data_IF_005941118372
#
_entry.id   IF_005941118372
#
_cell.length_a   1.000
_cell.length_b   1.000
_cell.length_c   1.000
_cell.angle_alpha   90.00
_cell.angle_beta   90.00
_cell.angle_gamma   90.00
#
_symmetry.space_group_name_H-M   'P 1'
#
loop_
_entity.id
_entity.type
_entity.pdbx_description
1 polymer ?
#
# COMPACT_ATOMS: atom_id res chain seq x y z
N UNK A 1 3.89 26.11 24.63
CA UNK A 1 2.43 25.58 24.21
C UNK A 1 2.71 24.08 23.68
N UNK A 2 1.78 23.28 23.68
CA UNK A 2 2.00 21.64 22.98
C UNK A 2 2.04 22.06 21.76
N UNK A 3 3.19 21.51 20.93
CA UNK A 3 2.63 21.52 19.48
C UNK A 3 1.63 20.85 18.80
N UNK A 4 0.42 21.14 18.54
CA UNK A 4 -0.52 20.53 17.59
C UNK A 4 -0.45 19.53 17.05
N UNK A 5 -1.18 18.67 17.11
CA UNK A 5 -0.92 17.14 16.40
C UNK A 5 -0.83 17.07 14.76
N UNK A 6 -0.44 16.52 14.15
CA UNK A 6 0.14 16.97 12.47
C UNK A 6 -1.45 16.45 11.97
N UNK A 7 -1.77 17.36 11.03
CA UNK A 7 -2.69 17.21 9.98
C UNK A 7 -3.75 15.64 9.62
N UNK A 8 -2.37 14.68 9.88
CA UNK A 8 -2.37 13.09 9.33
C UNK A 8 -3.44 12.41 10.65
N UNK A 9 -2.72 13.21 11.87
CA UNK A 9 -2.74 12.08 13.10
C UNK A 9 -4.62 11.53 12.94
N UNK A 10 -5.58 12.49 12.85
CA UNK A 10 -6.91 11.88 12.88
C UNK A 10 -7.10 10.31 12.10
N UNK A 11 -6.69 10.39 10.98
CA UNK A 11 -6.35 9.28 9.79
C UNK A 11 -5.70 8.28 10.04
N UNK A 12 -4.27 8.21 11.11
CA UNK A 12 -3.26 7.41 11.50
C UNK A 12 -3.99 7.08 12.73
N UNK A 13 -4.64 7.28 13.52
CA UNK A 13 -5.50 7.01 14.87
C UNK A 13 -6.57 6.26 14.35
N UNK A 14 -7.31 6.33 13.46
CA UNK A 14 -8.44 5.49 12.37
C UNK A 14 -7.99 4.42 11.77
N UNK A 15 -6.58 4.25 11.70
CA UNK A 15 -6.36 3.54 10.26
C UNK A 15 -6.12 2.61 11.72
N UNK A 16 -5.23 2.74 13.10
CA UNK A 16 -4.67 2.06 13.98
C UNK A 16 -6.03 1.39 14.81
N UNK A 17 -6.78 1.86 15.48
CA UNK A 17 -7.92 1.34 16.04
C UNK A 17 -8.92 0.38 14.92
N UNK A 18 -9.15 0.59 13.81
CA UNK A 18 -9.43 -0.85 12.78
C UNK A 18 -8.00 -1.50 11.96
N UNK A 19 -7.51 -1.54 12.14
CA UNK A 19 -6.41 -2.35 11.81
C UNK A 19 -5.15 -2.16 12.99
N UNK A 20 -5.07 -2.80 13.81
CA UNK A 20 -4.71 -2.86 14.89
C UNK A 20 -3.07 -3.15 14.83
N UNK A 21 -2.71 -4.19 13.79
CA UNK A 21 -1.50 -4.51 12.92
C UNK A 21 -0.87 -3.35 12.62
N UNK A 22 -1.18 -2.32 11.71
CA UNK A 22 -0.96 -1.36 11.35
C UNK A 22 -0.42 -0.29 12.54
N UNK A 23 0.91 -0.08 12.66
CA UNK A 23 0.92 1.98 13.59
C UNK A 23 1.45 2.75 12.98
N UNK A 24 1.04 3.96 13.22
CA UNK A 24 2.11 4.86 12.75
C UNK A 24 2.35 6.56 13.93
N UNK A 25 3.43 6.00 13.98
CA UNK A 25 4.22 6.79 15.18
C UNK A 25 4.92 8.42 14.01
N UNK A 26 4.75 9.93 15.02
CA UNK A 26 5.42 11.02 14.36
C UNK A 26 6.52 10.90 15.08
N UNK A 27 7.76 11.10 14.02
CA UNK A 27 9.16 11.14 14.72
C UNK A 27 9.54 12.88 14.81
N UNK A 28 9.65 13.06 16.18
CA UNK A 28 9.48 14.72 16.68
C UNK A 28 10.90 15.88 15.76
N UNK A 29 10.76 16.73 15.69
CA UNK A 29 11.82 17.61 14.89
C UNK A 29 13.14 17.63 15.65
N UNK A 30 14.42 17.02 15.26
CA UNK A 30 15.36 16.94 15.95
C UNK A 30 15.80 15.21 16.13
N UNK A 31 14.42 14.40 16.32
CA UNK A 31 14.44 13.22 17.05
C UNK A 31 14.92 12.20 16.18
N UNK A 32 16.16 11.57 16.05
CA UNK A 32 16.62 10.47 15.42
C UNK A 32 15.56 9.53 14.35
N UNK A 33 15.78 9.18 13.28
CA UNK A 33 15.09 7.97 12.86
C UNK A 33 15.55 6.57 14.01
N UNK A 34 14.19 5.78 13.47
CA UNK A 34 15.01 4.75 14.40
C UNK A 34 15.39 3.49 13.80
N UNK A 35 16.83 3.19 14.87
CA UNK A 35 18.30 2.70 14.24
C UNK A 35 18.07 0.84 14.57
N UNK A 36 17.15 0.50 15.65
CA UNK A 36 17.15 -0.79 15.89
C UNK A 36 17.03 -1.74 14.88
N UNK A 37 17.15 -3.02 15.03
CA UNK A 37 17.58 -4.05 13.91
C UNK A 37 16.47 -4.18 13.68
N UNK A 38 15.07 -4.09 14.05
CA UNK A 38 14.13 -4.40 13.23
C UNK A 38 13.82 -3.21 12.45
N UNK A 39 14.01 -2.33 12.14
CA UNK A 39 13.92 -1.07 11.46
C UNK A 39 14.22 -0.83 9.96
N UNK A 40 13.36 -0.57 9.19
CA UNK A 40 14.29 -0.36 8.18
C UNK A 40 13.73 1.08 7.39
N UNK A 41 15.44 1.85 7.17
CA UNK A 41 14.30 3.05 6.48
C UNK A 41 14.23 3.22 4.70
N UNK A 42 13.56 4.07 4.62
CA UNK A 42 12.40 3.69 3.31
C UNK A 42 13.79 4.07 2.13
N UNK A 43 14.93 4.91 2.33
CA UNK A 43 15.44 5.52 1.75
C UNK A 43 16.73 4.76 1.55
N UNK A 44 17.03 3.92 2.44
CA UNK A 44 18.16 2.56 2.42
C UNK A 44 17.65 1.58 1.61
N UNK A 45 16.31 1.41 1.61
CA UNK A 45 15.45 0.32 0.26
C UNK A 45 16.02 0.79 -0.62
N UNK A 46 15.72 2.13 -0.87
CA UNK A 46 15.82 2.67 -2.10
C UNK A 46 17.22 2.94 -3.11
N UNK A 47 18.49 2.59 -2.02
CA UNK A 47 19.76 2.72 -2.64
C UNK A 47 19.87 1.33 -2.91
N UNK A 48 18.89 0.26 -2.63
CA UNK A 48 19.39 -0.52 -2.90
C UNK A 48 20.40 -1.41 -2.02
N UNK A 49 20.90 -1.02 -1.28
CA UNK A 49 21.98 -1.58 -0.75
C UNK A 49 21.92 -2.45 0.72
N UNK A 50 22.89 -2.74 1.88
CA UNK A 50 22.79 -3.92 2.32
C UNK A 50 21.69 -3.89 3.59
N UNK A 51 21.02 -2.35 3.29
CA UNK A 51 19.51 -2.35 4.20
C UNK A 51 18.49 -3.29 3.54
N UNK A 52 18.28 -3.15 1.98
CA UNK A 52 17.37 -3.93 1.38
C UNK A 52 17.93 -5.37 1.47
N UNK A 53 19.03 -5.88 1.23
CA UNK A 53 19.52 -7.06 1.49
C UNK A 53 19.00 -7.99 3.02
N UNK A 54 19.21 -7.29 3.89
CA UNK A 54 18.68 -7.45 5.46
C UNK A 54 17.01 -7.46 5.49
N UNK A 55 16.70 -6.56 5.14
CA UNK A 55 15.26 -6.38 4.52
C UNK A 55 14.29 -7.76 3.71
N UNK A 56 15.02 -8.31 3.14
CA UNK A 56 14.98 -9.77 2.26
C UNK A 56 15.13 -10.63 2.80
N UNK A 57 16.47 -10.69 3.52
CA UNK A 57 17.21 -12.01 3.79
C UNK A 57 15.70 -12.44 5.26
N UNK A 58 14.98 -11.57 5.51
CA UNK A 58 13.77 -12.25 6.24
C UNK A 58 12.78 -12.63 5.48
N UNK A 59 12.58 -12.52 4.24
CA UNK A 59 11.40 -13.24 3.44
C UNK A 59 12.52 -14.65 3.09
N UNK A 60 13.49 -14.52 3.17
CA UNK A 60 14.10 -15.91 2.78
C UNK A 60 14.11 -16.99 3.54
N UNK A 61 14.68 -16.42 4.64
CA UNK A 61 14.29 -17.14 6.01
C UNK A 61 13.14 -17.67 6.63
N UNK A 62 12.01 -16.87 5.78
CA UNK A 62 10.40 -16.79 6.31
C UNK A 62 10.04 -18.29 5.08
N UNK A 63 10.10 -18.17 3.94
CA UNK A 63 9.93 -18.66 2.61
C UNK A 63 10.44 -20.12 3.69
N UNK A 64 11.97 -20.45 4.10
CA UNK A 64 12.53 -21.72 4.06
C UNK A 64 11.98 -22.53 5.57
N UNK A 65 11.75 -21.33 6.06
CA UNK A 65 10.66 -22.19 7.75
C UNK A 65 9.80 -22.73 7.21
N UNK A 66 8.77 -22.18 6.16
CA UNK A 66 7.10 -21.61 6.20
C UNK A 66 7.03 -22.84 4.98
N UNK A 67 8.06 -23.59 4.08
CA UNK A 67 7.58 -23.93 3.05
C UNK A 67 8.44 -24.96 2.56
N UNK A 68 9.53 -25.39 3.42
CA UNK A 68 11.25 -26.44 3.59
C UNK A 68 11.71 -26.50 2.52
N UNK A 69 11.71 -25.14 1.73
CA UNK A 69 12.60 -25.21 -0.01
C UNK A 69 13.03 -23.43 0.34
N UNK A 70 13.97 -23.38 -0.86
CA UNK A 70 14.68 -21.78 -0.84
C UNK A 70 13.70 -21.11 -1.99
N UNK A 71 12.96 -19.47 -1.65
CA UNK A 71 12.22 -19.05 -2.63
C UNK A 71 13.63 -18.78 -3.69
N UNK A 72 13.00 -18.06 -5.16
CA UNK A 72 13.94 -17.48 -5.86
C UNK A 72 13.87 -16.40 -5.50
N UNK A 73 15.60 -15.91 -5.95
CA UNK A 73 15.74 -14.18 -5.28
C UNK A 73 14.87 -13.30 -6.22
N UNK A 74 14.31 -12.98 -6.94
CA UNK A 74 12.94 -12.31 -7.59
C UNK A 74 12.08 -12.69 -6.82
N UNK A 75 11.77 -13.70 -6.41
CA UNK A 75 10.31 -14.01 -5.89
C UNK A 75 10.49 -13.35 -4.89
N UNK A 76 11.53 -13.24 -3.89
CA UNK A 76 11.65 -13.06 -2.46
C UNK A 76 11.34 -11.34 -2.97
N UNK A 77 11.94 -11.05 -3.45
CA UNK A 77 11.98 -9.86 -3.70
C UNK A 77 10.96 -8.86 -3.81
N UNK A 78 9.77 -9.53 -4.47
CA UNK A 78 8.35 -9.30 -4.98
C UNK A 78 7.90 -9.19 -3.66
N UNK A 79 8.01 -10.86 -2.94
CA UNK A 79 7.04 -9.83 -1.69
C UNK A 79 7.59 -9.28 -0.41
N UNK A 80 9.19 -9.15 -0.35
CA UNK A 80 9.55 -7.96 0.11
C UNK A 80 8.74 -6.34 -0.52
N UNK A 81 9.13 -5.66 -1.64
CA UNK A 81 8.33 -5.20 -2.20
C UNK A 81 6.83 -4.85 -1.96
N UNK A 82 5.98 -6.27 -1.70
CA UNK A 82 4.24 -6.29 -1.38
C UNK A 82 4.16 -5.46 0.44
N UNK A 83 5.27 -6.44 1.05
CA UNK A 83 5.16 -6.05 2.51
C UNK A 83 5.50 -4.72 2.84
N UNK A 84 6.82 -3.76 1.99
CA UNK A 84 6.38 -2.70 2.48
C UNK A 84 5.86 -1.60 1.41
N UNK A 85 5.41 -1.95 0.10
CA UNK A 85 4.81 -0.64 -0.61
C UNK A 85 2.91 -0.67 0.08
N UNK A 86 2.29 -1.91 0.74
CA UNK A 86 1.15 -1.79 1.13
C UNK A 86 0.95 -1.34 2.52
N UNK A 87 1.86 -0.84 3.72
CA UNK A 87 1.51 0.11 4.63
C UNK A 87 1.97 0.90 4.28
N UNK A 88 3.10 1.56 3.40
CA UNK A 88 3.57 2.51 2.79
C UNK A 88 2.52 3.18 2.19
N UNK A 89 1.77 2.91 0.97
CA UNK A 89 1.02 3.46 0.19
C UNK A 89 -0.52 3.91 1.12
N UNK A 90 -0.52 3.65 2.58
CA UNK A 90 -1.88 4.01 3.55
C UNK A 90 -1.04 4.92 4.22
N UNK A 91 -0.10 5.25 4.29
CA UNK A 91 0.35 6.77 4.91
C UNK A 91 0.18 7.88 3.82
N UNK A 92 -0.38 7.58 2.59
CA UNK A 92 -1.21 8.94 1.73
C UNK A 92 -2.49 8.55 1.65
N UNK A 93 -2.94 7.13 1.27
CA UNK A 93 -4.13 6.85 0.79
C UNK A 93 -5.59 7.41 1.89
N UNK A 94 -5.10 6.96 2.88
CA UNK A 94 -5.92 6.93 4.23
C UNK A 94 -6.32 8.52 4.54
N UNK A 95 -5.57 9.24 5.03
CA UNK A 95 -5.37 10.58 5.01
C UNK A 95 -6.69 11.20 3.90
N UNK A 96 -6.28 10.67 2.67
CA UNK A 96 -7.31 11.19 1.42
C UNK A 96 -8.61 10.69 1.36
N UNK A 97 -8.72 9.06 1.85
CA UNK A 97 -9.65 8.82 1.93
C UNK A 97 -10.90 9.41 3.37
N UNK A 98 -10.25 9.82 4.23
CA UNK A 98 -11.42 9.73 5.27
C UNK A 98 -11.17 11.11 5.31
N UNK A 99 -10.32 12.15 5.16
CA UNK A 99 -9.99 13.93 5.46
C UNK A 99 -9.61 14.37 3.68
N UNK A 100 -10.23 13.70 2.96
CA UNK A 100 -9.05 14.67 1.85
C UNK A 100 -8.19 15.53 1.82
N UNK A 101 -7.35 14.54 2.40
CA UNK A 101 -6.17 15.25 2.55
C UNK A 101 -4.56 13.86 2.21
N UNK A 102 -3.72 15.02 1.23
CA UNK A 102 -2.33 14.35 0.72
C UNK A 102 -1.35 14.57 1.14
N UNK A 103 -1.43 14.00 2.15
CA UNK A 103 0.17 14.55 2.82
C UNK A 103 1.51 13.83 1.67
N UNK A 104 2.65 14.57 1.70
CA UNK A 104 4.03 14.27 0.60
C UNK A 104 5.21 13.89 1.52
N UNK A 105 5.65 12.70 1.98
CA UNK A 105 6.49 11.87 2.08
C UNK A 105 7.78 11.24 1.45
N UNK A 106 8.80 12.55 1.25
CA UNK A 106 10.07 11.57 0.67
C UNK A 106 10.58 10.46 1.41
N UNK A 107 11.08 9.23 0.38
CA UNK A 107 11.49 8.16 1.31
C UNK A 107 12.69 8.46 2.69
N UNK A 108 13.20 9.82 2.82
CA UNK A 108 13.99 10.02 3.86
C UNK A 108 12.79 10.53 5.27
N UNK A 109 11.87 10.45 4.61
CA UNK A 109 11.05 10.79 6.20
C UNK A 109 10.05 9.25 6.37
N UNK A 110 10.45 8.70 6.29
CA UNK A 110 9.77 7.29 6.28
C UNK A 110 10.42 6.23 6.98
N UNK A 111 10.55 5.66 8.06
CA UNK A 111 11.32 4.16 8.53
C UNK A 111 9.96 2.87 8.47
N UNK A 112 10.19 2.07 8.66
CA UNK A 112 9.41 0.52 9.00
C UNK A 112 9.90 -0.43 9.22
N UNK A 113 9.14 -1.19 10.03
CA UNK A 113 9.47 -2.31 11.10
C UNK A 113 8.41 -3.25 11.17
N UNK A 114 8.46 -4.66 10.66
CA UNK A 114 7.71 -5.70 10.35
C UNK A 114 7.62 -6.86 11.68
N UNK A 115 8.60 -6.65 12.49
CA UNK A 115 8.85 -7.47 13.37
C UNK A 115 7.96 -7.96 14.08
N UNK A 116 6.63 -6.97 14.66
CA UNK A 116 5.65 -6.96 15.59
C UNK A 116 4.83 -6.34 14.76
N UNK A 117 4.10 -6.72 13.75
CA UNK A 117 2.70 -5.72 13.04
C UNK A 117 3.59 -5.01 12.45
N UNK A 118 2.93 -4.25 11.60
CA UNK A 118 3.39 -3.23 10.82
C UNK A 118 3.40 -1.77 11.32
N UNK A 119 4.77 -1.62 11.59
CA UNK A 119 5.39 -0.16 12.71
C UNK A 119 5.67 0.79 11.71
N UNK A 120 4.90 2.02 11.45
CA UNK A 120 5.89 3.41 10.82
C UNK A 120 6.13 4.10 11.44
N UNK A 121 7.61 4.52 11.47
CA UNK A 121 7.65 6.01 11.72
C UNK A 121 7.95 6.84 10.71
N UNK A 122 6.98 8.12 11.19
CA UNK A 122 7.61 9.29 10.03
C UNK A 122 7.52 10.47 10.78
N UNK A 123 8.69 10.88 9.98
CA UNK A 123 8.54 13.27 10.22
C UNK A 123 7.04 13.23 9.70
N UNK A 124 6.81 14.30 10.63
CA UNK A 124 5.46 15.16 10.19
C UNK A 124 5.63 15.85 9.01
N UNK A 125 4.85 15.10 7.65
CA UNK A 125 4.97 15.92 6.60
C UNK A 125 5.16 17.61 6.16
N UNK A 126 6.02 18.03 5.59
CA UNK A 126 6.37 20.03 5.50
C UNK A 126 4.73 20.13 5.05
N UNK A 127 4.03 19.28 4.02
CA UNK A 127 3.41 19.72 3.13
C UNK A 127 2.09 18.60 2.81
N UNK A 128 0.80 19.25 2.86
CA UNK A 128 -0.04 18.33 2.28
C UNK A 128 -1.52 18.96 1.21
N UNK A 129 -1.57 18.14 0.21
CA UNK A 129 -2.95 19.12 -0.64
C UNK A 129 -4.22 18.54 0.55
N UNK A 130 -5.07 19.77 0.34
CA UNK A 130 -6.84 19.50 0.54
C UNK A 130 -7.35 20.60 -0.44
N UNK A 131 -8.92 20.07 -0.01
CA UNK A 131 -9.91 20.83 -0.81
C UNK A 131 -10.07 22.02 -0.61
N UNK A 132 -10.89 23.19 -1.48
CA UNK A 132 -11.42 24.66 -0.69
C UNK A 132 -12.38 23.77 0.32
N UNK A 133 -12.05 24.44 1.89
CA UNK A 133 -12.98 24.23 2.73
C UNK A 133 -13.25 23.68 3.61
N UNK A 134 -11.52 22.76 3.03
CA UNK A 134 -10.81 22.08 5.00
C UNK A 134 -10.50 22.77 5.32
N UNK A 135 -11.16 22.52 7.04
CA UNK A 135 -10.50 23.33 8.29
C UNK A 135 -9.17 23.34 8.37
N UNK A 136 -8.20 22.96 7.39
CA UNK A 136 -6.57 23.19 8.26
C UNK A 136 -6.00 23.51 6.59
N UNK A 137 -7.19 23.90 5.92
CA UNK A 137 -6.53 24.89 4.43
C UNK A 137 -5.98 26.05 5.18
N UNK A 138 -6.11 26.76 5.94
CA UNK A 138 -5.33 27.69 6.68
C UNK A 138 -3.91 27.31 7.36
N UNK A 139 -3.65 26.28 7.36
CA UNK A 139 -2.01 25.54 7.94
C UNK A 139 -1.11 25.90 6.48
N UNK A 140 -0.42 26.28 7.31
CA UNK A 140 0.97 27.07 6.92
C UNK A 140 1.66 25.62 5.75
N UNK A 141 1.55 24.74 6.02
CA UNK A 141 1.80 23.29 4.46
C UNK A 141 1.10 23.10 4.07
N UNK A 142 -0.49 23.69 3.77
CA UNK A 142 -1.31 23.55 3.49
C UNK A 142 -1.36 23.97 1.90
N UNK A 143 -1.68 22.80 0.77
CA UNK A 143 -1.71 23.59 -0.80
C UNK A 143 -2.96 23.03 -1.22
N UNK A 144 -3.78 23.97 -1.08
CA UNK A 144 -5.21 23.91 -1.22
C UNK A 144 -5.33 23.68 -3.03
N UNK A 145 -5.63 22.75 -3.71
CA UNK A 145 -6.38 22.26 -4.73
C UNK A 145 -7.48 22.62 -5.46
N UNK A 146 -7.80 22.60 -7.09
CA UNK A 146 -9.28 23.27 -7.16
C UNK A 146 -10.82 22.27 -6.90
N UNK A 147 -10.30 21.23 -7.36
CA UNK A 147 -11.59 20.04 -7.04
C UNK A 147 -10.60 18.91 -7.06
N UNK A 148 -11.74 17.42 -6.87
CA UNK A 148 -11.57 16.43 -5.91
C UNK A 148 -10.43 15.56 -7.39
N UNK A 149 -10.48 16.02 -8.54
CA UNK A 149 -10.13 15.30 -9.58
C UNK A 149 -8.23 15.94 -9.51
N UNK A 150 -8.12 17.12 -9.07
CA UNK A 150 -6.52 17.81 -8.53
C UNK A 150 -6.27 16.59 -7.71
N UNK A 151 -6.82 16.80 -6.47
CA UNK A 151 -6.47 16.22 -5.47
C UNK A 151 -6.13 14.81 -5.57
N UNK A 152 -6.52 13.58 -6.27
CA UNK A 152 -6.92 12.89 -6.77
C UNK A 152 -4.87 13.08 -7.52
N UNK A 153 -4.93 13.67 -8.20
CA UNK A 153 -3.68 14.13 -8.88
C UNK A 153 -2.57 14.23 -8.09
N UNK A 154 -2.46 14.95 -7.24
CA UNK A 154 -1.41 15.21 -6.46
C UNK A 154 -1.58 13.96 -5.44
N UNK A 155 -2.38 12.85 -5.23
CA UNK A 155 -2.20 11.57 -4.58
C UNK A 155 -1.26 10.66 -5.46
N UNK A 156 -1.91 10.84 -6.30
CA UNK A 156 -0.98 10.35 -7.55
C UNK A 156 0.49 10.44 -7.74
N UNK A 157 0.53 12.17 -7.32
CA UNK A 157 2.13 12.22 -7.78
C UNK A 157 2.66 12.14 -5.99
N UNK A 158 2.15 12.32 -5.02
CA UNK A 158 2.94 11.87 -3.76
C UNK A 158 3.52 10.52 -3.28
N UNK A 159 2.28 9.62 -4.07
CA UNK A 159 2.44 8.13 -4.04
C UNK A 159 3.80 7.48 -5.48
N UNK A 160 3.67 8.28 -6.04
CA UNK A 160 4.30 8.13 -6.88
C UNK A 160 6.15 8.72 -6.69
N UNK A 161 6.04 10.06 -6.09
CA UNK A 161 7.49 10.56 -5.75
C UNK A 161 7.81 9.10 -4.68
N UNK A 162 7.49 8.48 -3.98
CA UNK A 162 7.95 7.88 -2.66
C UNK A 162 8.11 6.76 -3.14
N UNK A 163 7.55 5.93 -4.40
CA UNK A 163 8.09 4.75 -4.86
C UNK A 163 8.93 4.99 -5.54
N UNK A 164 9.05 5.86 -6.64
CA UNK A 164 9.96 5.53 -7.70
C UNK A 164 10.85 5.21 -7.51
N UNK A 165 12.25 5.83 -6.64
CA UNK A 165 13.20 5.70 -5.86
C UNK A 165 13.62 3.90 -5.28
N UNK A 166 12.26 3.81 -4.79
CA UNK A 166 11.91 2.58 -4.00
C UNK A 166 12.19 1.35 -5.40
N UNK A 167 11.83 1.82 -6.41
CA UNK A 167 11.22 0.43 -7.79
C UNK A 167 12.56 0.61 -7.92
N UNK A 168 13.53 1.68 -8.12
CA UNK A 168 14.57 1.67 -8.44
C UNK A 168 15.75 0.81 -7.85
N UNK A 169 15.75 0.63 -6.41
CA UNK A 169 16.49 0.24 -5.24
C UNK A 169 16.21 -1.34 -5.27
N UNK A 170 14.87 -1.85 -5.79
CA UNK A 170 14.42 -3.03 -5.81
C UNK A 170 14.74 -3.70 -7.09
N UNK A 171 14.32 -2.73 -8.52
CA UNK A 171 14.51 -3.37 -9.92
C UNK A 171 15.71 -4.60 -10.34
N UNK A 172 16.93 -4.01 -9.80
CA UNK A 172 17.90 -4.84 -9.93
C UNK A 172 17.76 -6.28 -9.63
N UNK A 173 16.91 -6.44 -8.31
CA UNK A 173 16.96 -8.13 -8.01
C UNK A 173 15.25 -8.56 -8.75
N UNK A 174 15.15 -7.82 -9.72
CA UNK A 174 13.26 -8.20 -9.95
C UNK A 174 13.67 -8.84 -11.25
N UNK A 175 12.86 -9.80 -11.39
CA UNK A 175 13.01 -10.53 -12.89
C UNK A 175 12.08 -9.54 -13.91
N UNK A 176 10.41 -8.55 -13.35
CA UNK A 176 10.06 -7.89 -13.89
C UNK A 176 9.79 -6.42 -13.86
N UNK A 177 10.76 -5.51 -14.55
CA UNK A 177 11.21 -4.04 -14.02
C UNK A 177 9.86 -3.03 -14.68
N UNK A 178 10.21 -1.87 -14.50
CA UNK A 178 9.31 -0.63 -15.05
C UNK A 178 7.90 -0.49 -14.34
N UNK A 179 7.40 -0.65 -15.79
CA UNK A 179 6.07 -1.05 -15.84
C UNK A 179 5.15 -2.34 -14.75
N UNK A 180 5.94 -3.40 -14.77
CA UNK A 180 5.85 -4.67 -14.03
C UNK A 180 5.74 -4.06 -12.26
N UNK A 181 6.38 -3.02 -11.94
CA UNK A 181 6.57 -2.61 -10.82
C UNK A 181 5.71 -1.97 -10.66
N UNK A 182 5.29 -0.63 -11.16
CA UNK A 182 4.21 0.24 -11.33
C UNK A 182 2.79 -0.44 -11.02
N UNK A 183 3.16 -1.68 -11.40
CA UNK A 183 1.88 -2.73 -11.60
C UNK A 183 1.09 -3.07 -9.86
N UNK A 184 2.62 -3.14 -9.14
CA UNK A 184 2.42 -3.65 -8.14
C UNK A 184 2.26 -2.55 -7.09
N UNK A 185 2.55 -0.98 -7.09
CA UNK A 185 1.92 0.06 -6.31
C UNK A 185 0.50 0.30 -7.17
N UNK A 186 0.18 -0.19 -7.76
CA UNK A 186 -1.12 0.26 -8.48
C UNK A 186 -2.10 -0.97 -7.23
N UNK A 187 -1.58 -1.77 -7.38
CA UNK A 187 -2.28 -2.92 -6.80
C UNK A 187 -2.23 -2.87 -4.95
N UNK A 188 -1.34 -2.15 -4.99
CA UNK A 188 -0.81 -2.07 -2.77
C UNK A 188 -2.09 -0.31 -2.48
N UNK A 189 -2.01 0.63 -3.74
CA UNK A 189 -3.11 1.26 -3.00
C UNK A 189 -4.48 1.35 -3.39
N UNK A 190 -5.35 0.30 -4.17
CA UNK A 190 -6.20 -0.83 -4.59
C UNK A 190 -6.64 -1.88 -3.05
N UNK A 191 -5.65 -2.35 -3.17
CA UNK A 191 -5.54 -3.61 -1.65
C UNK A 191 -5.50 -2.66 -0.69
N UNK A 192 -4.89 -1.49 0.05
CA UNK A 192 -5.08 -1.42 1.22
C UNK A 192 -5.86 0.37 1.43
N UNK A 193 -6.61 0.54 0.42
CA UNK A 193 -7.84 1.51 0.33
C UNK A 193 -9.19 0.37 0.83
N UNK A 194 -9.31 -0.87 -0.10
CA UNK A 194 -10.02 -1.97 0.17
C UNK A 194 -10.36 -2.31 1.34
N UNK A 195 -9.42 -3.21 1.61
CA UNK A 195 -9.26 -3.91 2.80
C UNK A 195 -9.60 -2.94 4.03
N UNK A 196 -8.53 -1.69 4.20
CA UNK A 196 -9.32 -0.71 5.24
C UNK A 196 -10.67 -0.50 5.33
N UNK A 197 -11.20 -0.06 4.61
CA UNK A 197 -12.39 0.13 3.89
C UNK A 197 -13.44 -0.57 4.08
N UNK A 198 -13.16 -1.91 4.10
CA UNK A 198 -14.16 -3.13 4.33
C UNK A 198 -13.78 -3.35 6.06
N UNK A 199 -12.89 -2.72 6.86
CA UNK A 199 -13.08 -3.02 8.11
C UNK A 199 -13.95 -1.35 8.76
N UNK A 200 -13.77 -0.48 8.09
CA UNK A 200 -14.93 0.61 8.56
C UNK A 200 -16.48 0.48 8.06
N UNK A 201 -16.54 -0.81 7.19
CA UNK A 201 -18.01 -1.16 7.08
C UNK A 201 -18.25 -0.92 5.71
N UNK A 202 -19.28 -1.80 5.25
CA UNK A 202 -20.09 -2.11 3.67
C UNK A 202 -20.29 -0.75 3.34
N UNK A 203 -20.45 0.28 4.29
CA UNK A 203 -20.87 1.61 3.05
C UNK A 203 -19.55 2.22 2.85
N UNK A 204 -18.43 2.23 4.12
CA UNK A 204 -17.64 2.79 3.38
C UNK A 204 -16.56 1.82 2.44
N UNK A 205 -17.05 0.55 2.19
CA UNK A 205 -16.59 -0.24 1.25
C UNK A 205 -17.04 -0.04 -0.05
N UNK A 206 -18.18 0.41 -0.19
CA UNK A 206 -18.90 0.96 -1.07
C UNK A 206 -18.46 2.22 -1.99
N UNK A 207 -17.73 3.17 -1.02
CA UNK A 207 -17.28 4.02 -1.24
C UNK A 207 -15.75 4.24 -1.55
N UNK A 208 -14.82 3.54 -1.40
CA UNK A 208 -13.98 3.06 -1.79
C UNK A 208 -13.83 2.54 -3.37
N UNK A 209 -14.65 1.37 -3.20
CA UNK A 209 -14.74 0.89 -5.00
C UNK A 209 -14.57 2.12 -5.92
N UNK A 210 -15.92 2.81 -5.62
CA UNK A 210 -15.84 4.13 -6.23
C UNK A 210 -15.06 5.01 -6.69
N UNK A 211 -14.29 5.07 -5.32
CA UNK A 211 -13.19 6.44 -5.25
C UNK A 211 -11.77 5.81 -5.59
N UNK A 212 -11.78 4.63 -5.64
CA UNK A 212 -10.66 3.81 -6.28
C UNK A 212 -10.57 3.77 -7.81
N UNK A 213 -11.97 3.47 -8.87
CA UNK A 213 -12.51 3.36 -9.59
C UNK A 213 -11.77 4.78 -10.60
N UNK A 214 -12.52 6.11 -9.59
CA UNK A 214 -11.84 7.40 -10.00
C UNK A 214 -9.85 7.53 -10.07
N UNK A 215 -9.23 7.11 -9.00
CA UNK A 215 -8.03 7.46 -8.81
C UNK A 215 -7.54 6.60 -9.78
N UNK A 216 -7.73 4.98 -10.30
CA UNK A 216 -7.06 4.41 -11.25
C UNK A 216 -7.97 4.20 -12.56
N UNK A 217 -8.22 5.06 -13.02
CA UNK A 217 -9.01 4.47 -14.28
C UNK A 217 -8.33 3.81 -15.58
N UNK A 218 -6.69 3.98 -15.15
CA UNK A 218 -5.80 2.56 -16.77
C UNK A 218 -5.71 3.84 -17.12
N UNK A 219 -5.47 5.25 -17.19
CA UNK A 219 -4.92 6.30 -18.06
C UNK A 219 -3.73 6.88 -17.62
N UNK A 220 -3.33 7.03 -16.50
CA UNK A 220 -2.63 7.48 -15.18
C UNK A 220 -1.58 7.14 -15.05
N UNK A 221 -0.21 7.75 -15.68
CA UNK A 221 1.11 7.11 -16.11
C UNK A 221 1.62 7.74 -14.32
N UNK A 222 2.70 7.16 -13.65
CA UNK A 222 3.59 5.88 -13.96
C UNK A 222 2.44 4.65 -13.55
N UNK A 223 1.57 4.79 -12.78
CA UNK A 223 0.62 3.78 -12.54
C UNK A 223 0.44 2.80 -13.99
N UNK A 224 0.14 1.55 -13.75
CA UNK A 224 -0.08 0.29 -14.93
C UNK A 224 -1.28 -0.04 -13.86
N UNK A 225 -2.20 -0.90 -15.05
CA UNK A 225 -3.59 -1.26 -14.33
C UNK A 225 -4.85 -0.13 -14.20
N UNK A 226 -5.96 -0.94 -13.40
CA UNK A 226 -6.84 -0.48 -12.90
C UNK A 226 -7.32 -0.95 -11.60
N UNK A 227 -8.09 -0.12 -10.75
CA UNK A 227 -8.92 -0.58 -9.61
C UNK A 227 -9.35 -2.13 -10.31
N UNK A 228 -9.80 -2.16 -11.41
CA UNK A 228 -10.38 -3.47 -11.86
C UNK A 228 -11.09 -4.88 -11.27
N UNK A 229 -11.68 -3.89 -9.98
CA UNK A 229 -13.26 -4.45 -9.38
C UNK A 229 -13.68 -4.94 -10.77
N UNK A 230 -14.89 -6.22 -10.45
CA UNK A 230 -15.85 -7.11 -10.88
C UNK A 230 -16.52 -8.22 -10.18
N UNK A 231 -17.40 -8.51 -10.57
CA UNK A 231 -18.32 -9.75 -9.82
C UNK A 231 -18.36 -10.12 -10.70
N UNK A 232 -18.25 -11.34 -10.28
CA UNK A 232 -18.79 -13.01 -10.26
C UNK A 232 -19.96 -13.51 -10.05
N UNK A 233 -20.50 -14.55 -10.85
CA UNK A 233 -21.82 -15.06 -9.86
C UNK A 233 -21.84 -16.48 -10.04
N UNK A 234 -21.67 -16.69 -8.35
CA UNK A 234 -21.10 -18.03 -7.56
C UNK A 234 -22.53 -18.95 -8.15
N UNK A 235 -22.55 -20.58 -8.13
CA UNK A 235 -23.38 -21.23 -8.08
C UNK A 235 -24.93 -20.97 -7.82
N UNK A 236 -25.09 -20.58 -6.59
CA UNK A 236 -26.35 -19.87 -6.54
C UNK A 236 -27.08 -18.64 -6.64
N UNK A 237 -26.58 -18.17 -7.73
CA UNK A 237 -26.74 -17.17 -8.45
C UNK A 237 -26.46 -15.84 -7.38
N UNK A 238 -25.24 -15.81 -6.15
CA UNK A 238 -24.76 -15.17 -5.76
C UNK A 238 -24.00 -14.05 -6.02
N UNK A 239 -23.95 -12.85 -6.21
CA UNK A 239 -22.63 -12.04 -6.28
C UNK A 239 -21.18 -12.05 -5.75
N UNK A 240 -20.15 -12.50 -6.68
CA UNK A 240 -19.34 -12.64 -5.80
C UNK A 240 -17.73 -11.33 -6.03
N UNK A 241 -17.78 -10.71 -5.01
CA UNK A 241 -16.87 -9.11 -5.80
C UNK A 241 -15.68 -9.58 -5.66
N UNK A 242 -15.06 -9.52 -6.36
CA UNK A 242 -13.51 -9.87 -6.99
C UNK A 242 -12.86 -8.88 -7.81
N UNK A 243 -11.89 -8.40 -7.93
CA UNK A 243 -10.65 -7.81 -9.01
C UNK A 243 -9.46 -8.48 -9.83
N UNK A 244 -9.13 -7.65 -10.85
CA UNK A 244 -7.81 -8.50 -11.54
C UNK A 244 -6.65 -7.97 -11.02
N UNK A 245 -5.96 -8.10 -10.12
CA UNK A 245 -4.68 -7.52 -9.90
C UNK A 245 -3.77 -7.25 -11.56
N UNK A 246 -3.56 -5.91 -11.01
CA UNK A 246 -2.44 -5.66 -12.47
C UNK A 246 -1.09 -6.61 -12.17
N UNK A 247 -0.73 -6.97 -11.52
CA UNK A 247 0.68 -7.30 -11.13
C UNK A 247 1.09 -8.85 -10.35
N UNK A 248 1.97 -9.38 -10.45
CA UNK A 248 1.91 -11.06 -10.47
C UNK A 248 3.21 -11.21 -9.11
N UNK A 249 2.45 -11.50 -8.03
CA UNK A 249 3.63 -11.67 -6.91
C UNK A 249 4.22 -12.97 -6.80
N UNK A 250 4.53 -13.76 -8.09
CA UNK A 250 5.22 -15.16 -8.30
C UNK A 250 4.88 -16.17 -7.04
N UNK A 251 4.01 -16.50 -6.09
CA UNK A 251 3.86 -16.75 -5.21
C UNK A 251 3.66 -18.32 -6.07
N UNK A 252 2.74 -18.54 -6.94
CA UNK A 252 3.03 -19.66 -7.36
C UNK A 252 3.87 -20.54 -7.34
N UNK A 253 5.48 -20.25 -7.37
CA UNK A 253 6.42 -21.03 -7.47
C UNK A 253 7.10 -21.45 -6.08
N UNK A 254 6.40 -20.70 -5.42
CA UNK A 254 6.68 -21.57 -3.78
C UNK A 254 5.48 -22.69 -3.29
N UNK A 255 4.00 -22.13 -3.63
CA UNK A 255 2.89 -23.11 -3.43
C UNK A 255 2.36 -22.86 -4.78
N UNK A 256 2.50 -23.53 -5.71
CA UNK A 256 1.27 -23.34 -6.95
C UNK A 256 -0.56 -23.64 -6.04
N UNK A 257 -0.91 -24.21 -5.24
CA UNK A 257 -1.86 -24.72 -5.00
C UNK A 257 -2.89 -23.69 -4.09
N UNK A 258 -1.90 -23.00 -3.82
CA UNK A 258 -2.23 -21.74 -3.04
C UNK A 258 -2.38 -19.63 -3.62
N UNK A 259 -3.28 -20.16 -4.73
CA UNK A 259 -3.64 -18.82 -5.21
C UNK A 259 -4.64 -18.21 -4.72
N UNK A 260 -4.34 -16.79 -4.85
CA UNK A 260 -5.25 -15.85 -4.17
C UNK A 260 -6.70 -16.01 -5.42
N UNK A 261 -7.50 -15.39 -4.44
CA UNK A 261 -9.10 -14.70 -5.23
C UNK A 261 -8.82 -14.05 -6.41
N UNK A 262 -7.65 -13.10 -6.58
CA UNK A 262 -7.27 -11.95 -7.03
C UNK A 262 -6.42 -12.35 -8.22
N UNK A 263 -5.19 -13.25 -8.27
CA UNK A 263 -4.31 -13.64 -9.03
C UNK A 263 -4.72 -13.69 -10.42
N UNK A 264 -4.02 -13.20 -11.42
CA UNK A 264 -4.11 -12.85 -12.38
C UNK A 264 -3.88 -14.43 -13.39
N UNK A 265 -3.18 -15.24 -12.58
CA UNK A 265 -2.96 -16.85 -12.99
C UNK A 265 -4.56 -17.45 -12.64
N UNK A 266 -5.46 -17.36 -12.01
CA UNK A 266 -6.25 -17.89 -11.74
C UNK A 266 -7.84 -17.65 -12.19
N UNK A 267 -8.53 -18.70 -12.98
CA UNK A 267 -9.33 -18.87 -13.67
C UNK A 267 -11.03 -18.56 -13.11
N UNK A 268 -11.84 -17.69 -13.85
CA UNK A 268 -12.96 -17.60 -13.06
C UNK A 268 -13.58 -18.77 -12.13
N UNK A 269 -13.28 -20.50 -13.08
CA UNK A 269 -14.07 -21.33 -12.43
C UNK A 269 -13.07 -21.56 -10.90
N UNK A 270 -12.05 -21.56 -10.82
CA UNK A 270 -11.24 -21.55 -9.57
C UNK A 270 -11.43 -20.19 -8.83
N UNK A 271 -11.35 -19.21 -9.23
CA UNK A 271 -11.89 -18.11 -8.56
C UNK A 271 -13.35 -18.31 -7.74
N UNK A 272 -14.42 -18.25 -8.15
CA UNK A 272 -15.91 -18.73 -7.98
C UNK A 272 -15.41 -19.82 -6.98
N UNK A 273 -14.86 -20.75 -6.66
CA UNK A 273 -15.06 -21.99 -5.70
C UNK A 273 -13.99 -21.41 -4.09
N UNK A 274 -13.03 -20.54 -4.53
CA UNK A 274 -12.21 -19.57 -3.65
C UNK A 274 -13.26 -18.58 -3.12
N UNK A 275 -14.00 -17.75 -3.58
CA UNK A 275 -14.75 -16.63 -3.76
C UNK A 275 -15.95 -17.74 -2.59
N UNK A 276 -16.76 -18.77 -2.87
CA UNK A 276 -17.71 -19.10 -2.62
C UNK A 276 -17.41 -19.92 -0.70
N UNK A 277 -16.18 -20.46 -1.22
CA UNK A 277 -15.72 -20.87 0.32
C UNK A 277 -15.45 -20.09 1.51
N UNK A 278 -14.84 -18.48 1.14
CA UNK A 278 -14.62 -17.57 2.01
C UNK A 278 -16.25 -17.30 2.48
N UNK A 279 -16.82 -16.80 1.43
CA UNK A 279 -18.03 -16.74 2.12
C UNK A 279 -19.20 -17.52 2.89
N UNK A 280 -18.58 -18.84 2.89
CA UNK A 280 -19.66 -20.07 3.68
C UNK A 280 -18.60 -20.36 4.87
N UNK A 281 -17.78 -19.32 5.18
CA UNK A 281 -17.14 -19.16 6.26
C UNK A 281 -17.18 -18.03 7.53
#
# INVERSE_FOLDING_TARGET
MPTPPPVVHDAYARLTEVCPSVTVRHIGDGEPAPTDPGWVSAAGLAEGNAELERYLARDDAQVLRDYGKKGRPDVIASFGLHRYSWPACLLFTIPWFLHRRVPRFPVTHVSYDRTDGMRLAVRTPQSFACLPGDPAAAHPGARVVPDEEALRAELRAAVAEHHEPLLDGFGPRMRRRGRALWATVTDEIVEGVWYVAALLGEEEKERARRELELLLPGATRPYVGTAAFRELTGPDGQSLPTRDRASCCMYYTIDPDDLCATCPRTCDAERIAKLTATAAS
#
